data_IF_622485044986
#
_entry.id   IF_622485044986
#
_cell.length_a   1.000
_cell.length_b   1.000
_cell.length_c   1.000
_cell.angle_alpha   90.00
_cell.angle_beta   90.00
_cell.angle_gamma   90.00
#
_symmetry.space_group_name_H-M   'P 1'
#
loop_
_entity.id
_entity.type
_entity.pdbx_description
1 polymer ?
#
# COMPACT_ATOMS: atom_id res chain seq x y z
N UNK A 1 13.74 -1.74 9.80
CA UNK A 1 13.66 -1.79 8.64
C UNK A 1 13.71 -3.53 8.73
N UNK A 2 15.07 -3.95 9.12
CA UNK A 2 15.24 -5.36 9.02
C UNK A 2 13.75 -6.14 9.26
N UNK A 3 12.77 -6.20 10.00
CA UNK A 3 11.91 -6.78 9.92
C UNK A 3 10.90 -6.61 8.59
N UNK A 4 10.45 -5.22 7.76
CA UNK A 4 9.90 -5.72 6.69
C UNK A 4 11.15 -6.51 5.53
N UNK A 5 12.36 -6.22 5.45
CA UNK A 5 12.89 -7.23 4.74
C UNK A 5 12.71 -8.56 5.19
N UNK A 6 12.84 -9.13 6.03
CA UNK A 6 12.75 -10.88 6.53
C UNK A 6 11.08 -10.76 5.94
N UNK A 7 10.11 -9.85 6.15
CA UNK A 7 8.68 -10.27 6.03
C UNK A 7 8.85 -10.63 4.43
N UNK A 8 9.40 -9.77 3.62
CA UNK A 8 9.25 -9.73 2.03
C UNK A 8 9.83 -11.09 1.66
N UNK A 9 11.07 -11.33 2.55
CA UNK A 9 12.08 -12.65 2.27
C UNK A 9 10.75 -13.94 2.55
N UNK A 10 10.23 -14.14 3.57
CA UNK A 10 9.09 -14.85 3.86
C UNK A 10 8.09 -15.25 2.61
N UNK A 11 7.69 -13.72 2.44
CA UNK A 11 6.84 -14.01 1.06
C UNK A 11 7.08 -14.40 0.08
N UNK A 12 7.94 -14.40 -0.54
CA UNK A 12 8.51 -14.56 -1.52
C UNK A 12 9.20 -16.08 -1.64
N UNK A 13 9.19 -16.40 -0.54
CA UNK A 13 9.57 -18.14 -0.03
C UNK A 13 8.56 -18.92 0.35
N UNK A 14 7.13 -17.93 0.09
CA UNK A 14 5.95 -18.83 -0.10
C UNK A 14 5.19 -18.32 -1.33
N UNK A 15 5.98 -17.92 -2.39
CA UNK A 15 5.77 -17.54 -3.96
C UNK A 15 4.33 -16.66 -3.60
N UNK A 16 4.70 -15.50 -2.84
CA UNK A 16 3.98 -14.48 -2.66
C UNK A 16 4.71 -13.04 -2.82
N UNK A 17 4.17 -12.45 -4.50
CA UNK A 17 5.27 -12.18 -5.15
C UNK A 17 4.68 -10.77 -5.09
N UNK A 18 3.60 -10.28 -5.29
CA UNK A 18 2.88 -8.96 -4.83
C UNK A 18 2.91 -8.64 -3.43
N UNK A 19 3.32 -7.50 -2.93
CA UNK A 19 3.04 -7.01 -1.70
C UNK A 19 3.07 -5.35 -1.54
N UNK A 20 1.78 -5.41 -0.65
CA UNK A 20 1.39 -3.67 -0.70
C UNK A 20 2.09 -3.66 1.11
N UNK A 21 2.61 -2.34 1.73
CA UNK A 21 2.76 -1.95 2.78
C UNK A 21 2.06 -0.49 2.81
N UNK A 22 1.61 -0.27 4.59
CA UNK A 22 1.47 1.16 5.05
C UNK A 22 2.16 1.49 5.95
N UNK A 23 2.46 2.13 5.60
CA UNK A 23 3.51 2.74 7.59
C UNK A 23 3.13 4.15 7.11
N UNK A 24 2.32 4.74 8.26
CA UNK A 24 2.28 5.29 9.11
C UNK A 24 3.11 6.56 9.99
N UNK A 25 3.15 7.43 10.00
CA UNK A 25 3.70 8.31 11.40
C UNK A 25 2.78 8.96 12.42
N UNK A 26 2.63 8.27 13.49
CA UNK A 26 1.98 8.97 14.52
C UNK A 26 2.33 10.79 14.47
N UNK A 27 1.86 11.35 14.13
CA UNK A 27 2.15 13.07 13.94
C UNK A 27 1.41 14.07 15.08
N UNK A 28 0.55 13.21 16.05
CA UNK A 28 -0.20 14.20 16.87
C UNK A 28 0.99 15.24 17.77
N UNK A 29 0.74 16.23 17.76
CA UNK A 29 1.53 17.38 18.28
C UNK A 29 2.77 17.34 17.90
N UNK A 30 2.95 16.93 17.06
CA UNK A 30 4.08 17.14 15.96
C UNK A 30 4.39 18.27 15.12
N UNK A 31 5.31 19.19 15.16
CA UNK A 31 5.53 19.95 14.52
C UNK A 31 5.58 19.22 12.35
N UNK A 32 5.30 20.21 11.81
CA UNK A 32 4.85 19.53 10.15
C UNK A 32 6.39 19.24 9.80
N UNK A 33 7.29 20.33 9.85
CA UNK A 33 8.70 19.78 9.75
C UNK A 33 9.73 18.90 10.19
N UNK A 34 8.75 17.85 11.47
CA UNK A 34 9.62 17.04 11.70
C UNK A 34 8.91 15.93 11.23
N UNK A 35 7.60 15.81 11.12
CA UNK A 35 7.25 14.83 10.12
C UNK A 35 7.38 14.69 8.90
N UNK A 36 7.74 15.81 8.07
CA UNK A 36 8.02 15.43 6.74
C UNK A 36 9.73 14.89 6.75
N UNK A 37 10.74 15.51 7.90
CA UNK A 37 12.25 14.88 8.06
C UNK A 37 11.74 14.14 8.74
N UNK A 38 10.69 12.71 9.15
CA UNK A 38 10.31 11.40 9.78
C UNK A 38 10.40 10.70 8.54
N UNK A 39 9.41 11.23 7.33
CA UNK A 39 9.35 10.46 5.97
C UNK A 39 10.34 10.28 5.26
N UNK A 40 10.95 11.73 5.23
CA UNK A 40 12.48 11.59 4.49
C UNK A 40 13.46 10.33 4.92
N UNK A 41 13.50 10.33 6.15
CA UNK A 41 14.68 9.88 6.46
C UNK A 41 13.70 8.22 6.66
N UNK A 42 12.67 7.91 6.69
CA UNK A 42 12.11 6.45 5.96
C UNK A 42 12.20 6.31 5.24
N UNK A 43 11.81 6.99 3.98
CA UNK A 43 12.27 6.90 2.86
C UNK A 43 13.40 6.12 2.36
N UNK A 44 14.66 6.87 3.29
CA UNK A 44 16.01 7.08 3.16
C UNK A 44 16.52 5.13 3.65
N UNK A 45 15.98 5.24 4.65
CA UNK A 45 15.84 3.71 4.97
C UNK A 45 15.72 2.68 4.47
N UNK A 46 14.58 2.53 3.81
CA UNK A 46 13.55 2.00 2.75
C UNK A 46 14.57 1.56 1.98
N UNK A 47 14.27 2.59 1.15
CA UNK A 47 15.32 2.52 -0.40
C UNK A 47 16.52 1.77 -0.02
N UNK A 48 17.67 1.73 0.74
CA UNK A 48 19.08 0.92 1.49
C UNK A 48 18.67 -0.30 2.00
N UNK A 49 17.21 -0.63 2.80
CA UNK A 49 17.02 -2.11 2.83
C UNK A 49 16.47 -2.90 1.76
N UNK A 50 15.90 -1.78 0.80
CA UNK A 50 15.37 -2.44 0.08
C UNK A 50 15.98 -2.86 -1.56
N UNK A 51 17.13 -2.27 -2.11
CA UNK A 51 18.26 -1.71 -2.41
C UNK A 51 18.86 -3.23 -2.86
N UNK A 52 19.19 -4.05 -2.47
CA UNK A 52 19.70 -5.66 -3.18
C UNK A 52 18.90 -6.82 -3.63
N UNK A 53 17.22 -6.26 -3.69
CA UNK A 53 16.33 -7.16 -3.83
C UNK A 53 15.82 -7.05 -4.89
N UNK A 54 15.90 -8.38 -5.69
CA UNK A 54 15.68 -8.47 -6.83
C UNK A 54 14.36 -8.14 -6.98
N UNK A 55 13.72 -7.26 -6.77
CA UNK A 55 11.69 -6.82 -6.87
C UNK A 55 11.77 -5.31 -7.38
N UNK A 56 10.94 -5.34 -8.05
CA UNK A 56 10.42 -4.00 -8.35
C UNK A 56 9.67 -3.30 -7.12
N UNK A 57 10.46 -2.30 -6.69
CA UNK A 57 9.94 -1.26 -5.35
C UNK A 57 9.39 0.00 -5.89
N UNK A 58 8.02 0.32 -5.39
CA UNK A 58 7.83 1.45 -5.43
C UNK A 58 7.55 2.25 -4.10
N UNK A 59 8.08 3.30 -4.13
CA UNK A 59 7.31 4.13 -2.63
C UNK A 59 7.01 5.63 -2.95
N UNK A 60 5.86 5.72 -2.12
CA UNK A 60 4.74 6.72 -2.32
C UNK A 60 4.77 7.15 -1.10
N UNK A 61 4.46 8.62 -1.26
CA UNK A 61 3.92 9.14 0.06
C UNK A 61 3.92 10.47 -0.17
N UNK A 62 2.82 11.18 1.05
CA UNK A 62 2.50 12.75 0.84
C UNK A 62 3.18 13.68 0.40
N UNK A 63 3.40 14.12 -0.33
CA UNK A 63 3.81 15.66 -0.43
C UNK A 63 3.15 16.68 0.56
N UNK A 64 3.51 17.71 1.17
CA UNK A 64 3.14 18.62 1.73
C UNK A 64 2.82 19.73 0.65
N UNK A 65 1.94 20.35 0.27
CA UNK A 65 1.92 21.39 -0.78
C UNK A 65 2.37 21.72 -2.12
N UNK A 66 2.27 20.03 -2.56
CA UNK A 66 2.34 20.42 -4.14
C UNK A 66 1.36 19.13 -5.09
N UNK A 67 0.45 19.58 -5.98
CA UNK A 67 -0.01 18.77 -6.65
C UNK A 67 0.91 17.91 -7.42
N UNK A 68 0.58 16.28 -7.37
CA UNK A 68 0.02 15.85 -6.98
C UNK A 68 0.51 15.60 -5.39
N UNK A 69 -0.62 15.39 -4.52
CA UNK A 69 -0.68 15.33 -2.99
C UNK A 69 0.08 14.42 -2.85
N UNK A 70 0.97 13.24 -3.37
CA UNK A 70 2.03 12.36 -3.20
C UNK A 70 3.00 12.39 -4.07
N UNK A 71 3.81 12.02 -4.21
CA UNK A 71 5.09 11.47 -5.13
C UNK A 71 5.45 9.93 -5.07
N UNK A 72 5.68 9.90 -6.19
CA UNK A 72 6.57 8.48 -6.12
C UNK A 72 8.08 8.47 -6.06
N UNK A 73 8.67 8.79 -5.07
CA UNK A 73 10.03 8.43 -4.38
C UNK A 73 10.77 7.65 -5.26
N UNK A 74 10.34 6.56 -5.31
CA UNK A 74 11.28 5.40 -5.78
C UNK A 74 10.85 4.51 -6.43
N UNK A 75 11.52 4.31 -7.53
CA UNK A 75 11.27 3.25 -8.61
C UNK A 75 12.70 2.11 -8.95
N UNK A 76 12.67 1.60 -8.28
CA UNK A 76 13.63 0.39 -9.03
C UNK A 76 13.14 -0.80 -10.08
N UNK A 77 14.20 -0.79 -10.61
CA UNK A 77 13.83 -1.78 -11.94
C UNK A 77 14.03 -2.92 -11.28
N UNK A 78 12.71 -4.05 -11.45
CA UNK A 78 13.27 -5.56 -11.50
C UNK A 78 12.39 -5.94 -12.00
N UNK A 79 12.07 -7.52 -11.89
CA UNK A 79 11.44 -8.35 -12.44
C UNK A 79 9.61 -8.31 -12.54
N UNK A 80 8.93 -7.89 -13.23
CA UNK A 80 7.59 -7.73 -13.37
C UNK A 80 6.76 -8.65 -12.70
N UNK A 81 7.64 -9.78 -12.49
CA UNK A 81 6.95 -10.72 -11.88
C UNK A 81 6.67 -10.39 -10.34
N UNK A 82 7.76 -9.23 -9.66
CA UNK A 82 7.78 -9.24 -7.68
C UNK A 82 7.63 -7.99 -8.01
N UNK A 83 6.60 -7.40 -7.25
CA UNK A 83 6.23 -6.16 -6.59
C UNK A 83 6.15 -5.86 -5.57
N UNK A 84 6.91 -4.66 -5.14
CA UNK A 84 6.88 -4.28 -3.66
C UNK A 84 6.25 -2.26 -3.47
N UNK A 85 4.87 -2.42 -3.11
CA UNK A 85 4.65 -1.04 -3.11
C UNK A 85 4.21 -0.62 -1.73
N UNK A 86 5.10 0.35 -1.10
CA UNK A 86 5.22 1.03 0.07
C UNK A 86 4.46 2.43 0.08
N UNK A 87 3.50 2.64 0.74
CA UNK A 87 2.67 3.77 0.79
C UNK A 87 3.21 4.55 2.68
N UNK A 88 3.63 5.65 2.12
CA UNK A 88 4.00 6.18 3.33
C UNK A 88 3.44 7.54 4.01
N UNK A 89 2.15 7.38 4.66
CA UNK A 89 1.45 8.40 5.37
C UNK A 89 -0.01 8.90 4.15
N UNK A 90 -0.16 7.74 3.01
CA UNK A 90 -0.35 8.20 1.99
C UNK A 90 -1.97 7.40 1.80
N UNK A 91 -3.21 7.71 2.21
CA UNK A 91 -3.94 6.90 2.40
C UNK A 91 -4.77 6.67 1.28
N UNK A 92 -5.95 5.69 1.91
CA UNK A 92 -6.76 5.70 0.11
C UNK A 92 -7.69 6.50 0.35
N UNK A 93 -8.06 7.59 1.54
CA UNK A 93 -9.32 9.09 0.93
C UNK A 93 -8.09 9.69 0.16
N UNK A 94 -7.06 9.88 0.78
CA UNK A 94 -6.15 10.79 -0.39
C UNK A 94 -6.08 10.29 -1.79
N UNK A 95 -5.99 8.85 -2.04
CA UNK A 95 -5.81 8.09 -3.16
C UNK A 95 -7.15 8.52 -4.07
N UNK A 96 -8.21 8.02 -3.89
CA UNK A 96 -9.64 8.46 -4.39
C UNK A 96 -9.72 9.73 -4.64
N UNK A 97 -9.49 11.06 -3.49
CA UNK A 97 -9.88 12.46 -3.60
C UNK A 97 -8.43 12.24 -4.77
N UNK A 98 -7.41 12.20 -4.86
CA UNK A 98 -6.48 12.80 -6.15
C UNK A 98 -7.08 12.01 -7.48
N UNK A 99 -7.38 10.44 -7.60
CA UNK A 99 -8.26 10.41 -8.79
C UNK A 99 -9.31 10.72 -9.26
N UNK A 100 -10.03 11.10 -8.17
CA UNK A 100 -11.45 11.93 -8.61
C UNK A 100 -10.51 13.44 -9.05
N UNK A 101 -9.73 13.87 -8.78
CA UNK A 101 -9.70 15.43 -9.05
C UNK A 101 -9.37 15.04 -10.35
N UNK A 102 -8.05 13.97 -10.92
CA UNK A 102 -7.51 13.80 -12.46
C UNK A 102 -8.60 13.67 -13.45
N UNK A 103 -9.68 13.29 -12.55
CA UNK A 103 -11.45 13.07 -13.41
C UNK A 103 -11.92 14.10 -13.84
N UNK A 104 -11.58 15.08 -12.72
CA UNK A 104 -12.68 16.02 -13.49
C UNK A 104 -11.23 17.03 -14.68
N UNK A 105 -10.43 16.86 -14.36
CA UNK A 105 -9.35 17.73 -14.96
C UNK A 105 -9.37 17.09 -16.55
N UNK A 106 -9.89 15.87 -16.67
CA UNK A 106 -10.43 15.16 -18.17
C UNK A 106 -11.30 15.51 -18.63
N UNK A 107 -12.51 15.89 -17.56
CA UNK A 107 -13.76 16.18 -17.48
C UNK A 107 -13.40 18.05 -18.38
N UNK A 108 -13.00 18.95 -17.75
CA UNK A 108 -12.65 19.60 -17.85
C UNK A 108 -11.70 20.06 -19.43
N UNK A 109 -10.75 19.26 -19.60
CA UNK A 109 -10.50 19.04 -21.18
C UNK A 109 -11.21 18.52 -22.28
N UNK A 110 -11.74 18.17 -22.08
CA UNK A 110 -13.13 17.47 -22.78
C UNK A 110 -12.63 16.25 -23.20
N UNK A 111 -11.77 15.17 -22.59
CA UNK A 111 -11.29 13.95 -22.65
C UNK A 111 -12.37 12.96 -22.21
N UNK A 112 -13.28 13.04 -21.39
CA UNK A 112 -14.32 12.75 -21.07
C UNK A 112 -15.43 13.15 -20.86
N UNK A 113 -16.83 12.76 -20.84
CA UNK A 113 -17.57 13.20 -20.62
C UNK A 113 -18.26 12.62 -19.25
N UNK A 114 -18.98 13.29 -18.31
CA UNK A 114 -19.43 12.73 -17.14
C UNK A 114 -20.32 11.75 -16.75
N UNK A 115 -21.07 11.21 -17.82
CA UNK A 115 -21.88 9.84 -18.48
C UNK A 115 -20.84 8.68 -18.46
N UNK A 116 -19.51 8.65 -18.96
CA UNK A 116 -18.57 7.81 -18.79
C UNK A 116 -17.71 7.72 -17.51
N UNK A 117 -17.92 8.21 -16.48
CA UNK A 117 -17.52 8.09 -15.05
C UNK A 117 -18.14 6.72 -14.71
N UNK A 118 -17.33 5.68 -14.54
CA UNK A 118 -17.98 4.10 -14.00
C UNK A 118 -16.71 3.76 -13.03
N UNK A 119 -16.60 3.03 -12.59
CA UNK A 119 -15.86 1.66 -11.59
C UNK A 119 -14.35 2.04 -12.28
N UNK A 120 -14.48 1.52 -13.89
CA UNK A 120 -13.16 1.12 -14.33
C UNK A 120 -12.43 2.66 -14.46
N UNK A 121 -12.76 3.58 -15.14
CA UNK A 121 -12.58 5.00 -15.04
C UNK A 121 -12.09 5.65 -13.83
N UNK A 122 -12.96 5.45 -12.46
CA UNK A 122 -12.12 5.30 -11.16
C UNK A 122 -10.95 4.28 -10.69
N UNK A 123 -10.60 3.10 -11.60
CA UNK A 123 -9.69 2.10 -10.96
C UNK A 123 -8.39 2.60 -12.15
N UNK A 124 -8.70 3.33 -12.95
CA UNK A 124 -7.43 3.54 -13.94
C UNK A 124 -7.05 4.80 -13.24
N UNK A 125 -7.62 5.72 -12.69
CA UNK A 125 -6.85 6.79 -12.25
C UNK A 125 -6.40 6.49 -10.80
N UNK A 126 -6.69 5.29 -10.20
CA UNK A 126 -5.87 5.09 -8.59
C UNK A 126 -4.60 4.99 -8.65
N UNK A 127 -4.25 5.26 -7.70
CA UNK A 127 -2.71 5.06 -7.63
C UNK A 127 -1.91 3.42 -7.66
N UNK A 128 -2.63 3.04 -6.71
CA UNK A 128 -2.47 1.56 -6.42
C UNK A 128 -3.68 0.67 -6.94
N UNK A 129 -2.58 0.24 -8.13
CA UNK A 129 -3.81 -1.00 -9.19
C UNK A 129 -3.54 -2.53 -8.44
N UNK A 130 -2.60 -2.61 -7.16
CA UNK A 130 -3.17 -4.22 -6.69
C UNK A 130 -4.03 -4.50 -5.85
N UNK A 131 -5.23 -5.61 -6.18
CA UNK A 131 -6.00 -5.93 -5.35
C UNK A 131 -5.39 -7.15 -4.62
N UNK A 132 -5.41 -7.23 -3.37
CA UNK A 132 -4.75 -7.86 -2.04
C UNK A 132 -5.59 -9.10 -1.94
N UNK A 133 -5.16 -10.58 -2.00
CA UNK A 133 -6.21 -11.64 -1.95
C UNK A 133 -5.90 -11.69 -0.26
N UNK A 134 -5.17 -11.06 0.85
CA UNK A 134 -5.03 -10.98 2.30
C UNK A 134 -4.33 -9.97 2.66
N UNK A 135 -5.43 -8.95 3.26
CA UNK A 135 -4.64 -8.02 4.63
C UNK A 135 -4.38 -8.86 5.51
N UNK A 136 -3.03 -8.27 6.10
CA UNK A 136 -2.76 -8.61 7.64
C UNK A 136 -2.30 -7.15 8.20
N UNK A 137 -2.90 -7.47 9.65
CA UNK A 137 -3.25 -6.00 10.05
C UNK A 137 -2.60 -6.59 11.55
N UNK A 138 -1.84 -5.97 12.04
CA UNK A 138 -1.09 -6.21 13.32
C UNK A 138 -0.87 -5.10 14.21
N UNK A 139 -1.18 -5.35 15.66
CA UNK A 139 -1.19 -4.85 16.80
C UNK A 139 -2.46 -3.57 16.65
N UNK A 140 -4.01 -3.82 15.76
CA UNK A 140 -5.18 -3.18 15.60
C UNK A 140 -6.00 -4.00 14.86
N UNK A 141 -7.51 -3.41 15.67
CA UNK A 141 -8.41 -4.40 15.34
C UNK A 141 -9.78 -3.20 14.18
N UNK A 142 -8.76 -2.77 13.85
CA UNK A 142 -9.92 -1.88 12.65
C UNK A 142 -9.05 -1.63 11.05
N UNK A 143 -9.68 -1.64 10.37
CA UNK A 143 -9.32 -1.23 8.86
C UNK A 143 -8.20 -0.25 9.00
N UNK A 144 -6.76 0.00 8.23
CA UNK A 144 -6.98 1.31 7.88
C UNK A 144 -6.88 2.11 7.09
N UNK A 145 -6.94 3.72 7.07
CA UNK A 145 -6.79 4.27 5.46
C UNK A 145 -6.05 3.90 4.51
N UNK A 146 -6.09 2.71 3.81
CA UNK A 146 -5.35 2.09 3.06
C UNK A 146 -5.75 1.08 2.07
N UNK A 147 -5.80 0.94 0.77
CA UNK A 147 -6.27 -0.30 -0.56
C UNK A 147 -7.64 -0.31 -0.04
N UNK A 148 -8.36 1.39 0.11
CA UNK A 148 -9.98 0.98 0.37
C UNK A 148 -10.60 0.40 -0.79
N UNK A 149 -10.27 0.94 -1.67
CA UNK A 149 -11.09 0.66 -3.02
C UNK A 149 -10.63 -1.02 -3.43
N UNK A 150 -9.57 -1.01 -3.44
CA UNK A 150 -8.86 -2.22 -4.41
C UNK A 150 -9.38 -3.57 -3.10
N UNK A 151 -9.58 -3.27 -1.90
CA UNK A 151 -9.82 -4.25 -1.11
C UNK A 151 -11.17 -4.93 -0.63
N UNK A 152 -11.90 -4.30 -1.40
CA UNK A 152 -13.45 -4.51 -1.39
C UNK A 152 -13.40 -5.93 -1.45
N UNK A 153 -13.06 -6.91 -1.96
CA UNK A 153 -13.43 -8.68 -2.31
C UNK A 153 -12.11 -9.34 -1.19
N UNK A 154 -11.03 -8.52 -0.23
CA UNK A 154 -10.12 -9.06 0.23
C UNK A 154 -10.18 -9.40 1.59
N UNK A 155 -9.73 -10.37 1.73
CA UNK A 155 -9.79 -11.49 3.48
C UNK A 155 -8.74 -10.60 4.47
N UNK A 156 -9.45 -9.98 5.75
CA UNK A 156 -8.81 -9.67 6.37
C UNK A 156 -8.43 -10.64 7.65
N UNK A 157 -7.15 -10.37 7.69
CA UNK A 157 -6.47 -10.81 8.94
C UNK A 157 -5.94 -10.57 10.32
N UNK A 158 -6.45 -9.71 10.95
CA UNK A 158 -6.11 -9.06 12.40
C UNK A 158 -5.47 -10.04 13.19
N UNK A 159 -4.25 -9.05 14.11
CA UNK A 159 -3.98 -9.83 14.95
C UNK A 159 -2.84 -8.81 15.63
N UNK A 160 -3.09 -9.16 17.62
CA UNK A 160 -2.34 -8.24 18.22
C UNK A 160 -1.79 -8.47 18.29
N UNK A 161 -0.12 -8.90 17.56
CA UNK A 161 0.97 -9.40 17.27
C UNK A 161 1.89 -7.80 17.23
N UNK A 162 2.67 -7.13 17.70
CA UNK A 162 3.41 -6.13 17.73
C UNK A 162 4.27 -6.37 16.71
N UNK A 163 4.27 -5.47 15.03
CA UNK A 163 4.87 -5.89 14.51
C UNK A 163 6.56 -5.77 14.38
N UNK A 164 6.90 -5.31 15.24
CA UNK A 164 8.46 -5.63 15.54
C UNK A 164 8.67 -6.61 15.94
N UNK A 165 8.21 -7.20 16.85
CA UNK A 165 8.26 -9.00 17.11
C UNK A 165 7.67 -9.70 16.23
N UNK A 166 6.74 -9.34 14.91
CA UNK A 166 6.29 -10.14 14.24
C UNK A 166 7.42 -11.52 13.58
N UNK A 167 6.93 -12.38 13.53
CA UNK A 167 7.62 -13.55 13.38
C UNK A 167 7.32 -14.65 12.28
N UNK A 168 8.33 -15.18 11.42
CA UNK A 168 7.89 -16.19 9.89
C UNK A 168 6.48 -16.76 10.27
N UNK A 169 6.28 -17.33 11.81
CA UNK A 169 5.02 -18.15 12.31
C UNK A 169 3.50 -17.48 12.06
N UNK A 170 3.65 -15.92 12.03
CA UNK A 170 2.68 -15.22 12.46
C UNK A 170 2.31 -14.85 11.57
N UNK A 171 3.27 -15.20 9.79
CA UNK A 171 2.87 -15.01 8.43
C UNK A 171 2.49 -16.73 8.09
N UNK A 172 2.73 -17.66 8.76
CA UNK A 172 2.14 -19.06 8.31
C UNK A 172 0.99 -18.96 9.13
N UNK A 173 0.67 -18.36 9.91
CA UNK A 173 -0.73 -18.38 10.50
C UNK A 173 -2.02 -17.90 9.84
N UNK A 174 -1.46 -16.84 9.15
CA UNK A 174 -2.48 -15.99 8.38
C UNK A 174 -2.80 -16.30 7.12
N UNK A 175 -1.56 -16.67 6.33
CA UNK A 175 -1.44 -17.51 5.14
C UNK A 175 -2.58 -19.65 5.01
N UNK A 176 -2.60 -19.63 6.01
CA UNK A 176 -3.09 -20.65 6.54
C UNK A 176 -4.62 -20.46 7.40
N UNK A 177 -4.68 -19.54 7.77
CA UNK A 177 -5.98 -19.25 7.79
C UNK A 177 -6.80 -18.69 6.75
N UNK A 178 -6.34 -17.57 6.12
CA UNK A 178 -6.76 -17.53 4.52
C UNK A 178 -6.74 -18.90 3.87
N UNK A 179 -6.08 -19.96 3.65
CA UNK A 179 -6.30 -20.88 2.71
C UNK A 179 -7.10 -22.01 3.43
N UNK A 180 -7.97 -21.78 4.56
CA UNK A 180 -8.71 -22.53 5.11
C UNK A 180 -10.33 -21.85 5.10
N UNK A 181 -10.31 -20.81 4.91
CA UNK A 181 -11.48 -20.07 4.52
C UNK A 181 -12.46 -20.58 3.46
N UNK A 182 -13.63 -20.80 3.78
CA UNK A 182 -14.80 -21.62 2.50
C UNK A 182 -15.19 -20.23 1.81
N UNK A 183 -14.71 -20.44 0.72
CA UNK A 183 -15.28 -19.55 0.04
C UNK A 183 -16.58 -19.56 -0.48
N UNK A 184 -17.22 -18.83 -0.65
CA UNK A 184 -18.51 -19.27 -1.06
C UNK A 184 -18.75 -18.66 -2.51
N UNK A 185 -18.32 -20.03 -3.43
CA UNK A 185 -18.71 -19.72 -4.41
C UNK A 185 -20.13 -18.56 -5.02
N UNK A 186 -19.89 -17.33 -5.50
CA UNK A 186 -20.98 -16.38 -5.32
C UNK A 186 -20.55 -15.19 -5.59
N UNK A 187 -19.36 -14.57 -4.62
CA UNK A 187 -18.98 -13.04 -4.92
C UNK A 187 -17.59 -13.14 -4.40
#
# INVERSE_FOLDING_TARGET
MERLRHFILWCHALNIDIISVYISVIHEGMDRSLVENAYSHLEDELRKALSKENTSVVIYGNKSEREPAYAKFAEEAGTNEKRITISLGFGGRSELTEAVKEIVKKVEAGEVEPEEIDEKLIESELLFKSEPDLVIRSGATRLMDFLIWQSVYTEFYFTDMNWAKFRKIDLLRAVRDFKMRERRFGR
#
